data_IF_938251724452
#
_entry.id   IF_938251724452
#
_cell.length_a   1.000
_cell.length_b   1.000
_cell.length_c   1.000
_cell.angle_alpha   90.00
_cell.angle_beta   90.00
_cell.angle_gamma   90.00
#
_symmetry.space_group_name_H-M   'P 1'
#
loop_
_entity.id
_entity.type
_entity.pdbx_description
1 polymer ?
#
# COMPACT_ATOMS: atom_id res chain seq x y z
N UNK A 1 9.71 -15.09 -8.61
CA UNK A 1 10.78 -15.60 -8.13
C UNK A 1 11.87 -15.26 -7.04
N UNK A 2 12.68 -15.67 -7.38
CA UNK A 2 14.17 -15.46 -6.69
C UNK A 2 14.02 -13.75 -5.84
N UNK A 3 13.74 -12.80 -6.69
CA UNK A 3 13.53 -11.33 -5.69
C UNK A 3 12.25 -11.58 -5.35
N UNK A 4 11.49 -11.90 -5.55
CA UNK A 4 10.31 -12.11 -4.55
C UNK A 4 10.83 -12.96 -3.21
N UNK A 5 11.22 -14.02 -3.61
CA UNK A 5 11.22 -14.37 -2.23
C UNK A 5 12.41 -14.02 -1.29
N UNK A 6 13.18 -13.65 -1.57
CA UNK A 6 14.34 -12.40 -0.96
C UNK A 6 13.34 -11.26 -0.30
N UNK A 7 12.50 -10.17 -0.75
CA UNK A 7 11.62 -9.32 -0.54
C UNK A 7 10.98 -10.13 1.01
N UNK A 8 9.92 -11.36 0.46
CA UNK A 8 9.18 -11.81 1.41
C UNK A 8 10.21 -12.06 2.68
N UNK A 9 11.79 -12.51 2.71
CA UNK A 9 13.10 -12.83 3.75
C UNK A 9 13.13 -11.49 4.65
N UNK A 10 12.79 -10.71 3.63
CA UNK A 10 13.29 -9.03 4.48
C UNK A 10 12.16 -8.72 4.99
N UNK A 11 10.84 -9.08 4.60
CA UNK A 11 9.70 -8.48 5.32
C UNK A 11 9.65 -9.31 6.63
N UNK A 12 10.11 -10.35 6.49
CA UNK A 12 9.96 -10.84 8.14
C UNK A 12 11.32 -10.49 8.91
N UNK A 13 12.27 -10.04 8.51
CA UNK A 13 13.50 -9.23 9.45
C UNK A 13 12.86 -8.12 9.77
N UNK A 14 12.47 -7.28 8.99
CA UNK A 14 12.11 -5.62 9.23
C UNK A 14 11.06 -5.49 9.80
N UNK A 15 10.08 -6.60 9.92
CA UNK A 15 9.37 -6.62 10.67
C UNK A 15 9.61 -7.02 12.45
N UNK A 16 10.16 -7.94 12.82
CA UNK A 16 10.97 -8.40 13.69
C UNK A 16 11.90 -6.89 14.69
N UNK A 17 12.44 -6.20 13.65
CA UNK A 17 13.03 -4.77 13.80
C UNK A 17 12.01 -3.90 14.35
N UNK A 18 10.97 -4.06 13.67
CA UNK A 18 9.84 -2.75 13.85
C UNK A 18 10.01 -1.76 12.44
N UNK A 19 10.61 -2.58 11.60
CA UNK A 19 10.95 -1.59 10.26
C UNK A 19 9.58 -2.16 9.34
N UNK A 20 8.55 -2.39 9.94
CA UNK A 20 7.09 -3.36 9.10
C UNK A 20 6.21 -2.93 9.93
N UNK A 21 5.18 -2.70 8.91
CA UNK A 21 3.75 -3.04 9.87
C UNK A 21 3.03 -3.66 8.87
N UNK A 22 1.61 -4.13 9.38
CA UNK A 22 0.83 -5.01 8.56
C UNK A 22 -0.16 -5.11 9.36
N UNK A 23 -1.22 -4.37 8.45
CA UNK A 23 -2.57 -4.51 9.06
C UNK A 23 -3.92 -5.11 8.52
N UNK A 24 -4.89 -4.89 9.42
CA UNK A 24 -6.01 -5.55 8.08
C UNK A 24 -6.83 -4.06 8.03
N UNK A 25 -7.80 -3.86 7.07
CA UNK A 25 -8.49 -2.68 7.11
C UNK A 25 -10.12 -3.00 6.65
N UNK A 26 -10.74 -2.28 7.32
CA UNK A 26 -12.34 -3.04 6.50
C UNK A 26 -12.70 -1.57 5.44
N UNK A 27 -13.54 -2.33 4.31
CA UNK A 27 -13.36 -1.46 3.15
C UNK A 27 -14.71 -0.32 3.81
N UNK A 28 -14.52 0.06 4.99
CA UNK A 28 -15.22 1.81 4.87
C UNK A 28 -14.49 2.84 5.46
N UNK A 29 -15.32 3.74 5.25
CA UNK A 29 -14.36 5.47 5.46
C UNK A 29 -13.65 5.37 6.66
N UNK A 30 -14.27 4.93 7.55
CA UNK A 30 -13.95 5.22 8.79
C UNK A 30 -12.58 4.06 9.38
N UNK A 31 -12.56 2.98 9.17
CA UNK A 31 -11.50 2.26 8.98
C UNK A 31 -10.73 2.67 7.89
N UNK A 32 -10.47 2.99 7.24
CA UNK A 32 -9.53 3.77 5.74
C UNK A 32 -9.02 4.71 6.58
N UNK A 33 -9.60 5.80 7.23
CA UNK A 33 -9.20 6.97 7.81
C UNK A 33 -8.50 6.51 8.80
N UNK A 34 -8.62 5.72 10.01
CA UNK A 34 -8.18 4.65 10.91
C UNK A 34 -6.64 4.53 10.09
N UNK A 35 -6.81 3.64 9.33
CA UNK A 35 -5.12 3.10 8.57
C UNK A 35 -4.64 4.24 8.17
N UNK A 36 -5.20 5.21 7.39
CA UNK A 36 -4.04 6.31 7.40
C UNK A 36 -3.37 7.15 8.31
N UNK A 37 -3.84 6.88 9.34
CA UNK A 37 -3.61 7.59 11.01
C UNK A 37 -1.85 6.54 11.52
N UNK A 38 -2.35 5.26 11.41
CA UNK A 38 -1.34 4.73 11.60
C UNK A 38 -0.21 4.15 10.40
N UNK A 39 -0.82 4.51 9.23
CA UNK A 39 0.52 4.69 8.33
C UNK A 39 1.34 5.77 8.33
N UNK A 40 0.83 7.16 8.67
CA UNK A 40 1.47 8.40 9.27
C UNK A 40 2.38 8.40 9.91
N UNK A 41 1.97 7.60 11.83
CA UNK A 41 2.95 7.63 12.68
C UNK A 41 3.32 6.32 12.51
N UNK A 42 3.39 5.80 11.81
CA UNK A 42 4.86 4.32 11.24
C UNK A 42 5.96 5.39 10.65
N UNK A 43 4.91 5.86 9.28
CA UNK A 43 6.50 6.51 8.43
C UNK A 43 7.13 7.60 9.10
N UNK A 44 6.43 8.65 10.10
CA UNK A 44 7.21 9.19 11.39
C UNK A 44 8.11 8.77 12.45
N UNK A 45 8.04 7.85 12.80
CA UNK A 45 8.76 6.58 13.31
C UNK A 45 10.08 6.36 12.74
N UNK A 46 9.71 5.25 11.66
CA UNK A 46 10.48 5.00 10.76
C UNK A 46 11.46 5.83 9.59
N UNK A 47 11.41 6.95 10.17
CA UNK A 47 12.15 8.06 9.54
C UNK A 47 12.34 8.24 8.33
N UNK A 48 10.89 8.44 7.75
CA UNK A 48 10.50 8.87 6.51
C UNK A 48 10.61 10.14 6.87
N UNK A 49 11.02 11.26 5.76
CA UNK A 49 10.64 12.60 5.59
C UNK A 49 9.06 13.17 5.80
N UNK A 50 8.88 14.31 6.05
CA UNK A 50 7.29 14.74 6.53
C UNK A 50 6.46 14.70 5.05
N UNK A 51 7.65 15.09 4.08
CA UNK A 51 6.51 14.52 2.60
C UNK A 51 7.02 13.34 2.14
N UNK A 52 7.16 12.65 2.53
CA UNK A 52 7.56 11.42 1.98
C UNK A 52 5.82 11.04 2.56
N UNK A 53 5.97 10.80 4.12
CA UNK A 53 4.94 10.81 5.03
C UNK A 53 3.57 10.92 4.58
N UNK A 54 3.58 12.02 4.04
CA UNK A 54 2.18 12.45 3.78
C UNK A 54 2.06 11.95 2.79
N UNK A 55 2.53 11.96 1.42
CA UNK A 55 2.92 10.83 0.19
C UNK A 55 1.98 9.98 0.47
N UNK A 56 3.37 8.74 1.10
CA UNK A 56 2.53 7.26 1.29
C UNK A 56 0.93 7.61 1.97
N UNK A 57 1.21 8.40 2.92
CA UNK A 57 -0.61 8.30 3.42
C UNK A 57 -1.40 8.31 2.56
N UNK A 58 -1.44 9.52 2.40
CA UNK A 58 -2.58 9.88 0.89
C UNK A 58 -2.54 8.77 -0.35
N UNK A 59 -1.28 8.45 -0.69
CA UNK A 59 -1.78 7.55 -1.67
C UNK A 59 -2.29 5.99 -1.29
N UNK A 60 -1.47 5.59 -0.53
CA UNK A 60 -2.57 3.78 0.14
C UNK A 60 -4.12 4.63 0.28
N UNK A 61 -4.09 5.61 0.82
CA UNK A 61 -5.79 6.14 0.98
C UNK A 61 -6.69 5.78 0.08
N UNK A 62 -6.12 6.91 -0.71
CA UNK A 62 -6.66 6.74 -2.40
C UNK A 62 -7.08 5.57 -2.68
N UNK A 63 -5.70 4.60 -2.91
CA UNK A 63 -5.85 3.12 -3.86
C UNK A 63 -6.45 2.12 -2.58
N UNK A 64 -6.70 2.48 -1.00
CA UNK A 64 -7.95 1.70 -0.27
C UNK A 64 -9.29 2.06 -0.79
N UNK A 65 -9.32 3.05 -0.92
CA UNK A 65 -10.61 3.65 -1.11
C UNK A 65 -10.99 2.89 -2.74
N UNK A 66 -10.37 3.40 -3.82
CA UNK A 66 -10.62 2.98 -5.17
C UNK A 66 -10.67 1.04 -5.04
N UNK A 67 -9.62 0.33 -4.24
CA UNK A 67 -10.09 -0.85 -3.77
C UNK A 67 -11.10 -0.94 -3.31
N UNK A 68 -11.40 -1.09 -2.57
CA UNK A 68 -13.08 -1.20 -1.59
C UNK A 68 -14.16 -0.52 -2.68
N UNK A 69 -14.20 -0.04 -3.20
CA UNK A 69 -15.57 0.32 -4.21
C UNK A 69 -15.13 -0.42 -5.60
N UNK A 70 -14.11 -0.41 -6.16
CA UNK A 70 -14.43 -1.03 -7.46
C UNK A 70 -14.03 -2.57 -7.15
N UNK A 71 -13.23 -3.01 -6.45
CA UNK A 71 -12.84 -4.38 -6.60
C UNK A 71 -13.68 -5.17 -5.47
N UNK A 72 -14.01 -4.45 -4.78
CA UNK A 72 -14.75 -5.21 -3.29
C UNK A 72 -16.02 -5.04 -2.81
N UNK A 73 -16.43 -3.92 -3.60
CA UNK A 73 -17.89 -3.81 -3.48
C UNK A 73 -18.29 -3.47 -1.85
N UNK A 74 -17.04 -2.78 -1.26
CA UNK A 74 -17.25 -2.19 0.32
C UNK A 74 -17.23 -3.60 1.09
N UNK A 75 -17.11 -4.83 0.54
CA UNK A 75 -17.15 -5.83 1.72
C UNK A 75 -15.76 -6.96 1.69
N UNK A 76 -15.16 -7.55 2.97
CA UNK A 76 -14.60 -8.03 3.19
C UNK A 76 -13.25 -6.72 4.15
N UNK A 77 -11.75 -7.25 4.02
CA UNK A 77 -11.04 -6.47 4.76
C UNK A 77 -9.90 -6.54 3.28
N UNK A 78 -8.83 -5.70 3.29
CA UNK A 78 -7.81 -4.85 2.89
C UNK A 78 -6.58 -5.67 3.67
N UNK A 79 -5.66 -6.14 3.24
CA UNK A 79 -4.28 -6.72 4.28
C UNK A 79 -3.20 -5.48 3.27
N UNK A 80 -2.64 -4.54 4.53
CA UNK A 80 -1.82 -3.09 4.18
C UNK A 80 -0.37 -3.63 4.75
N UNK A 81 0.52 -3.77 4.10
CA UNK A 81 1.63 -3.28 4.58
C UNK A 81 2.57 -2.39 4.21
N UNK A 82 3.59 -2.57 4.88
CA UNK A 82 4.47 -1.26 4.79
C UNK A 82 5.89 -1.51 5.33
N UNK A 83 7.10 -1.49 4.56
CA UNK A 83 8.64 -2.09 4.78
C UNK A 83 9.18 -0.80 4.70
N UNK A 84 9.92 -0.66 5.80
CA UNK A 84 11.06 0.08 5.50
C UNK A 84 12.30 -0.33 5.45
N UNK A 85 12.54 -0.08 3.73
CA UNK A 85 14.34 -0.26 3.48
C UNK A 85 15.52 0.94 3.68
N UNK A 86 16.61 0.67 3.38
CA UNK A 86 17.57 1.17 3.58
C UNK A 86 17.55 2.76 3.10
N UNK A 87 16.83 2.71 1.85
CA UNK A 87 16.73 3.99 0.82
C UNK A 87 15.51 3.92 0.27
N UNK A 88 14.55 3.48 0.79
CA UNK A 88 13.25 3.68 0.49
C UNK A 88 12.14 2.89 1.42
N UNK A 89 11.44 2.43 0.57
CA UNK A 89 10.01 1.55 1.18
C UNK A 89 9.63 0.37 -0.21
N UNK A 90 8.80 -0.21 0.64
CA UNK A 90 7.55 -1.53 -0.09
C UNK A 90 6.60 -1.37 0.73
N UNK A 91 5.21 -0.76 -0.29
CA UNK A 91 4.07 -0.82 0.08
C UNK A 91 3.44 -1.86 -0.48
N UNK A 92 2.67 -2.39 -0.25
CA UNK A 92 1.91 -3.71 -0.23
C UNK A 92 0.03 -3.48 -0.08
N UNK A 93 -0.70 -3.84 -1.06
CA UNK A 93 -1.96 -4.13 -0.31
C UNK A 93 -2.21 -5.13 -1.15
N UNK A 94 -3.64 -5.51 -0.76
CA UNK A 94 -3.84 -7.09 -0.87
C UNK A 94 -5.16 -7.59 -0.50
N UNK A 95 -6.09 -7.97 -1.42
CA UNK A 95 -7.89 -8.10 -0.87
C UNK A 95 -7.68 -8.79 -1.73
N UNK A 96 -9.08 -9.45 -1.58
CA UNK A 96 -10.01 -10.60 -2.33
C UNK A 96 -10.98 -10.01 -3.03
N UNK A 97 -10.94 -10.27 -4.28
CA UNK A 97 -12.08 -9.19 -4.68
C UNK A 97 -11.57 -9.80 -6.47
N UNK A 98 -12.51 -9.33 -6.93
CA UNK A 98 -12.69 -8.52 -8.52
C UNK A 98 -11.54 -8.14 -9.28
N UNK A 99 -10.92 -8.75 -10.01
CA UNK A 99 -9.23 -8.07 -11.00
C UNK A 99 -9.86 -7.03 -11.02
N UNK A 100 -8.83 -5.96 -10.11
CA UNK A 100 -9.13 -4.60 -10.80
C UNK A 100 -7.59 -3.81 -10.07
N UNK A 101 -7.34 -3.20 -10.68
CA UNK A 101 -5.85 -3.23 -11.01
C UNK A 101 -5.77 -1.16 -10.59
N UNK A 102 -6.13 -1.01 -9.22
CA UNK A 102 -6.25 0.78 -8.63
C UNK A 102 -4.98 1.24 -8.68
N UNK A 103 -4.31 0.77 -8.93
CA UNK A 103 -3.13 1.70 -9.24
C UNK A 103 -3.29 2.61 -10.95
N UNK A 104 -3.68 1.88 -11.89
CA UNK A 104 -3.86 2.05 -13.15
C UNK A 104 -4.80 2.64 -13.14
N UNK A 105 -6.22 2.43 -12.63
CA UNK A 105 -7.05 3.63 -12.39
C UNK A 105 -6.73 5.03 -11.99
N UNK A 106 -5.85 5.07 -10.56
CA UNK A 106 -5.72 6.55 -10.40
C UNK A 106 -4.87 7.10 -10.87
N UNK A 107 -4.21 6.33 -12.03
CA UNK A 107 -2.67 6.91 -12.96
C UNK A 107 -3.58 7.94 -13.88
N UNK A 108 -4.62 6.98 -14.22
CA UNK A 108 -5.68 7.15 -15.39
C UNK A 108 -6.35 8.67 -15.04
N UNK A 109 -6.75 8.74 -13.53
CA UNK A 109 -7.55 9.97 -12.92
C UNK A 109 -6.73 11.09 -13.21
N UNK A 110 -7.69 12.44 -12.85
CA UNK A 110 -7.06 13.65 -12.85
C UNK A 110 -7.17 14.04 -11.33
N UNK A 111 -7.92 13.19 -10.16
CA UNK A 111 -8.11 13.71 -9.07
C UNK A 111 -7.10 12.64 -7.64
N UNK A 112 -6.14 12.08 -8.31
CA UNK A 112 -5.47 10.79 -6.96
C UNK A 112 -4.51 11.82 -7.22
N UNK A 113 -4.05 13.04 -6.15
CA UNK A 113 -3.13 13.40 -6.32
C UNK A 113 -1.66 12.75 -5.39
N UNK A 114 -1.81 11.90 -4.59
CA UNK A 114 -1.38 11.07 -3.79
C UNK A 114 -0.69 9.88 -4.40
N UNK A 115 -1.28 9.24 -5.49
CA UNK A 115 -1.09 7.90 -6.42
C UNK A 115 -0.12 9.06 -7.50
N UNK A 116 -0.29 9.81 -7.62
CA UNK A 116 0.87 10.69 -8.78
C UNK A 116 1.88 10.98 -8.13
N UNK A 117 1.58 11.40 -6.77
CA UNK A 117 2.65 11.72 -5.88
C UNK A 117 3.84 10.85 -5.75
N UNK A 118 3.14 9.56 -5.31
CA UNK A 118 3.99 8.24 -5.31
C UNK A 118 4.72 7.83 -6.35
N UNK A 119 3.76 8.06 -7.34
CA UNK A 119 4.32 7.28 -8.85
C UNK A 119 5.50 7.95 -9.27
N UNK A 120 5.52 8.77 -9.01
CA UNK A 120 7.10 9.81 -9.22
C UNK A 120 8.37 9.22 -8.87
N UNK A 121 7.96 8.78 -7.28
CA UNK A 121 8.79 8.58 -6.23
C UNK A 121 9.22 6.50 -6.66
N UNK A 122 8.31 6.21 -6.85
CA UNK A 122 8.29 4.94 -7.44
C UNK A 122 9.34 4.24 -8.28
N UNK A 123 10.14 3.40 -7.87
CA UNK A 123 11.65 2.86 -8.55
C UNK A 123 10.74 1.76 -8.98
N UNK A 124 9.72 0.70 -9.03
CA UNK A 124 8.65 -0.20 -9.51
C UNK A 124 7.93 -0.36 -8.64
N UNK A 125 6.51 -0.88 -10.00
CA UNK A 125 5.42 -1.21 -9.33
C UNK A 125 4.87 -2.67 -10.12
N UNK A 126 4.10 -3.17 -8.80
CA UNK A 126 3.61 -4.71 -9.46
C UNK A 126 2.19 -4.55 -9.29
N UNK A 127 1.53 -5.33 -9.55
CA UNK A 127 0.11 -5.95 -10.21
C UNK A 127 -0.24 -7.08 -10.45
N UNK A 128 -0.95 -7.41 -9.36
CA UNK A 128 -1.09 -9.01 -9.94
C UNK A 128 -2.67 -9.62 -9.24
N UNK A 129 -3.22 -10.79 -9.90
CA UNK A 129 -4.23 -11.51 -9.13
C UNK A 129 -4.23 -12.90 -9.71
N UNK A 130 -4.51 -13.64 -8.50
CA UNK A 130 -4.13 -14.96 -8.55
C UNK A 130 -5.10 -15.71 -7.27
N UNK A 131 -5.91 -16.15 -8.41
CA UNK A 131 -6.89 -17.07 -7.62
C UNK A 131 -7.88 -16.26 -6.66
N UNK A 132 -8.37 -14.85 -7.45
CA UNK A 132 -8.83 -13.96 -6.88
C UNK A 132 -8.45 -13.20 -5.53
N UNK A 133 -7.02 -13.43 -5.66
CA UNK A 133 -6.39 -12.49 -4.75
C UNK A 133 -5.94 -11.42 -5.24
N UNK A 134 -6.03 -10.02 -5.46
CA UNK A 134 -5.20 -8.71 -5.57
C UNK A 134 -4.09 -8.56 -4.71
N UNK A 135 -2.87 -8.31 -5.60
CA UNK A 135 -1.68 -7.84 -4.59
C UNK A 135 -1.48 -6.94 -5.27
N UNK A 136 -0.72 -5.48 -4.48
CA UNK A 136 -0.55 -4.46 -5.46
C UNK A 136 0.76 -3.77 -4.65
N UNK A 137 2.00 -3.90 -5.20
CA UNK A 137 2.88 -3.31 -4.65
C UNK A 137 3.53 -2.14 -5.48
N UNK A 138 4.24 -1.29 -4.78
CA UNK A 138 4.83 0.44 -5.12
C UNK A 138 6.30 0.18 -4.11
N UNK A 139 7.15 -0.14 -5.02
CA UNK A 139 8.73 0.37 -4.60
C UNK A 139 9.16 1.20 -4.77
N UNK A 140 9.42 2.38 -3.68
CA UNK A 140 9.68 3.73 -3.39
C UNK A 140 11.25 3.87 -2.73
#
# INVERSE_FOLDING_TARGET
TTGRFSLYMLDETAFREGKCINFTVACDTVAICEASEKIQDFCQRNGFTEDQTMTISLALEELMVITAEKSMHHQGFMDVRILRTKEGGILRIRSEGKRYNSLEYAEAGMEYLGVKMIMKMAKKTEYQNTLGLNTLIVVI
#
